data_IF_324196521461
#
_entry.id   IF_324196521461
#
_cell.length_a   1.000
_cell.length_b   1.000
_cell.length_c   1.000
_cell.angle_alpha   90.00
_cell.angle_beta   90.00
_cell.angle_gamma   90.00
#
_symmetry.space_group_name_H-M   'P 1'
#
loop_
_entity.id
_entity.type
_entity.pdbx_description
1 polymer ?
#
# COMPACT_ATOMS: atom_id res chain seq x y z
N UNK A 1 -20.43 -0.19 -25.28
CA UNK A 1 -20.43 1.11 -23.96
C UNK A 1 -18.82 1.64 -24.52
N UNK A 2 -18.76 3.32 -24.73
CA UNK A 2 -17.86 3.42 -25.23
C UNK A 2 -16.61 3.60 -24.39
N UNK A 3 -15.21 3.28 -25.10
CA UNK A 3 -14.31 3.61 -24.04
C UNK A 3 -13.73 4.94 -23.15
N UNK A 4 -15.00 6.12 -23.14
CA UNK A 4 -14.93 6.91 -22.60
C UNK A 4 -15.21 6.80 -21.21
N UNK A 5 -16.63 5.91 -21.41
CA UNK A 5 -17.53 5.78 -20.08
C UNK A 5 -16.45 4.95 -19.06
N UNK A 6 -15.90 3.77 -19.52
CA UNK A 6 -14.88 3.36 -18.72
C UNK A 6 -13.75 3.83 -18.04
N UNK A 7 -13.13 4.82 -18.87
CA UNK A 7 -12.11 5.73 -18.20
C UNK A 7 -12.88 6.19 -17.13
N UNK A 8 -13.95 6.90 -17.33
CA UNK A 8 -14.60 7.97 -16.56
C UNK A 8 -15.24 7.56 -15.25
N UNK A 9 -15.46 6.06 -15.20
CA UNK A 9 -16.27 4.96 -14.65
C UNK A 9 -14.77 4.83 -13.03
N UNK A 10 -14.08 4.60 -13.82
CA UNK A 10 -12.53 3.81 -13.25
C UNK A 10 -12.18 5.21 -12.52
N UNK A 11 -11.92 6.21 -13.03
CA UNK A 11 -11.29 7.29 -12.48
C UNK A 11 -12.25 7.64 -11.14
N UNK A 12 -13.24 8.05 -11.41
CA UNK A 12 -14.57 7.78 -10.31
C UNK A 12 -14.34 7.00 -9.02
N UNK A 13 -14.70 5.91 -9.62
CA UNK A 13 -14.26 4.58 -8.06
C UNK A 13 -13.09 5.12 -7.82
N UNK A 14 -11.83 5.33 -7.87
CA UNK A 14 -10.48 5.28 -7.53
C UNK A 14 -10.80 6.80 -6.72
N UNK A 15 -11.05 8.15 -7.42
CA UNK A 15 -10.81 8.49 -6.52
C UNK A 15 -12.02 8.88 -5.53
N UNK A 16 -13.30 7.95 -5.37
CA UNK A 16 -14.51 8.06 -4.25
C UNK A 16 -13.31 7.05 -3.21
N UNK A 17 -13.00 6.13 -3.62
CA UNK A 17 -12.06 5.49 -2.34
C UNK A 17 -10.93 6.05 -1.48
N UNK A 18 -10.78 7.11 -2.48
CA UNK A 18 -9.51 8.20 -2.16
C UNK A 18 -10.21 8.82 -0.86
N UNK A 19 -11.34 9.70 -1.40
CA UNK A 19 -12.23 10.32 -0.52
C UNK A 19 -12.86 9.53 0.56
N UNK A 20 -13.15 8.42 0.21
CA UNK A 20 -13.95 7.65 1.30
C UNK A 20 -13.08 7.73 2.17
N UNK A 21 -11.62 7.35 2.35
CA UNK A 21 -10.76 7.19 3.10
C UNK A 21 -10.20 8.49 4.02
N UNK A 22 -10.41 8.92 2.85
CA UNK A 22 -9.62 10.54 3.38
C UNK A 22 -10.75 11.23 4.82
N UNK A 23 -12.21 11.05 4.44
CA UNK A 23 -13.47 11.61 4.99
C UNK A 23 -13.33 10.90 6.55
N UNK A 24 -12.89 9.06 6.41
CA UNK A 24 -12.99 8.64 7.42
C UNK A 24 -12.43 8.45 8.60
N UNK A 25 -11.13 9.33 7.51
CA UNK A 25 -9.62 9.57 8.96
C UNK A 25 -9.77 11.31 8.80
N UNK A 26 -10.39 12.11 8.37
CA UNK A 26 -10.68 13.32 8.95
C UNK A 26 -11.81 13.33 10.21
N UNK A 27 -12.86 12.59 10.34
CA UNK A 27 -14.00 12.28 11.91
C UNK A 27 -13.45 10.81 12.41
N UNK A 28 -12.15 10.63 12.58
CA UNK A 28 -12.16 9.60 13.21
C UNK A 28 -12.44 8.22 13.34
N UNK A 29 -13.56 8.21 12.46
CA UNK A 29 -14.32 7.02 12.14
C UNK A 29 -13.62 5.81 11.32
N UNK A 30 -12.73 5.53 11.06
CA UNK A 30 -11.76 4.74 10.00
C UNK A 30 -12.33 3.37 11.05
N UNK A 31 -13.58 2.49 10.44
CA UNK A 31 -13.65 1.72 10.51
C UNK A 31 -13.70 0.51 9.26
N UNK A 32 -13.57 -0.80 9.77
CA UNK A 32 -13.36 -1.78 8.64
C UNK A 32 -13.88 -1.82 7.52
N UNK A 33 -15.49 -1.27 7.34
CA UNK A 33 -16.51 -1.12 6.39
C UNK A 33 -15.67 0.05 5.56
N UNK A 34 -15.29 0.95 5.99
CA UNK A 34 -14.95 1.66 5.50
C UNK A 34 -13.53 1.39 4.55
N UNK A 35 -12.79 0.71 5.33
CA UNK A 35 -11.45 0.04 4.47
C UNK A 35 -11.95 -0.93 3.30
N UNK A 36 -12.58 -1.94 3.63
CA UNK A 36 -13.26 -3.19 2.77
C UNK A 36 -14.08 -1.87 1.77
N UNK A 37 -14.70 -0.59 1.92
CA UNK A 37 -15.63 0.28 1.11
C UNK A 37 -14.18 0.57 -0.14
N UNK A 38 -13.54 1.20 0.46
CA UNK A 38 -12.14 1.68 -0.57
C UNK A 38 -11.25 0.66 -1.31
N UNK A 39 -11.39 -0.18 -0.66
CA UNK A 39 -11.00 -1.17 -0.80
C UNK A 39 -11.63 -2.04 -2.61
N UNK A 40 -12.77 -2.16 -2.32
CA UNK A 40 -14.11 -2.48 -2.83
C UNK A 40 -13.97 -1.63 -4.49
N UNK A 41 -14.12 -0.14 -4.21
CA UNK A 41 -13.68 0.93 -4.90
C UNK A 41 -12.57 0.70 -5.88
N UNK A 42 -11.85 0.28 -5.17
CA UNK A 42 -9.92 0.18 -5.98
C UNK A 42 -10.04 -0.89 -7.18
N UNK A 43 -10.94 -2.22 -6.13
CA UNK A 43 -11.37 -3.36 -7.39
C UNK A 43 -12.03 -3.48 -8.23
N UNK A 44 -13.06 -2.59 -8.08
CA UNK A 44 -13.89 -2.33 -8.90
C UNK A 44 -13.41 -1.25 -10.08
N UNK A 45 -12.65 0.06 -9.63
CA UNK A 45 -11.85 0.64 -10.81
C UNK A 45 -11.00 -0.04 -11.57
N UNK A 46 -9.57 -0.90 -11.07
CA UNK A 46 -8.98 -1.77 -11.84
C UNK A 46 -9.75 -2.67 -12.49
N UNK A 47 -11.08 -3.28 -12.30
CA UNK A 47 -11.77 -4.14 -12.86
C UNK A 47 -12.32 -3.05 -14.31
N UNK A 48 -12.42 -2.13 -14.18
CA UNK A 48 -13.00 -1.75 -15.31
C UNK A 48 -11.65 -0.91 -16.61
N UNK A 49 -10.60 -0.76 -15.35
CA UNK A 49 -9.34 -0.57 -16.35
C UNK A 49 -9.34 -2.13 -17.57
N UNK A 50 -9.06 -2.97 -16.86
CA UNK A 50 -8.74 -4.28 -17.22
C UNK A 50 -9.91 -4.57 -18.42
N UNK A 51 -11.38 -4.36 -18.27
CA UNK A 51 -12.51 -4.77 -19.03
C UNK A 51 -12.37 -4.23 -20.27
N UNK A 52 -11.71 -2.33 -20.33
CA UNK A 52 -11.20 -1.73 -21.44
C UNK A 52 -10.48 -1.67 -22.17
N UNK A 53 -9.45 -1.91 -22.01
CA UNK A 53 -8.18 -2.26 -21.94
C UNK A 53 -7.08 -3.19 -22.44
N UNK A 54 -7.63 -4.40 -21.57
CA UNK A 54 -7.30 -5.83 -21.58
C UNK A 54 -6.13 -5.63 -20.28
N UNK A 55 -6.26 -6.72 -19.60
CA UNK A 55 -5.12 -7.34 -18.58
C UNK A 55 -4.19 -6.89 -18.33
N UNK A 56 -3.63 -6.48 -19.35
CA UNK A 56 -2.02 -6.44 -19.58
C UNK A 56 -1.65 -4.60 -19.34
N UNK A 57 -2.22 -4.29 -20.22
CA UNK A 57 -2.65 -2.85 -20.13
C UNK A 57 -3.24 -1.68 -19.29
N UNK A 58 -4.77 -3.02 -18.64
CA UNK A 58 -5.48 -2.15 -17.60
C UNK A 58 -4.75 -2.03 -16.40
N UNK A 59 -4.31 -3.33 -15.79
CA UNK A 59 -3.34 -3.34 -14.60
C UNK A 59 -2.59 -1.98 -14.76
N UNK A 60 -1.61 -1.41 -15.50
CA UNK A 60 -0.65 -0.33 -15.48
C UNK A 60 -1.26 0.43 -15.41
N UNK A 61 -2.39 0.96 -16.14
CA UNK A 61 -3.24 2.35 -16.03
C UNK A 61 -4.16 2.77 -14.92
N UNK A 62 -4.44 1.12 -13.93
CA UNK A 62 -5.12 0.99 -12.85
C UNK A 62 -4.30 1.76 -11.56
N UNK A 63 -2.84 1.20 -11.70
CA UNK A 63 -1.83 1.71 -10.50
C UNK A 63 -1.41 2.69 -10.98
N UNK A 64 -1.28 3.65 -12.16
CA UNK A 64 -0.86 4.47 -12.69
C UNK A 64 -1.79 5.67 -12.14
N UNK A 65 -2.92 5.66 -12.97
CA UNK A 65 -3.71 6.58 -12.33
C UNK A 65 -4.59 6.36 -10.86
N UNK A 66 -4.05 5.52 -9.71
CA UNK A 66 -4.27 5.67 -8.78
C UNK A 66 -2.98 6.60 -7.97
N UNK A 67 -1.81 6.45 -8.54
CA UNK A 67 -0.84 6.72 -7.86
C UNK A 67 -0.94 8.38 -8.54
N UNK A 68 -1.31 8.80 -9.46
CA UNK A 68 -1.31 9.98 -9.65
C UNK A 68 -2.48 10.74 -9.48
N UNK A 69 -3.72 10.16 -9.01
CA UNK A 69 -4.75 10.35 -8.26
C UNK A 69 -4.77 11.08 -6.85
N UNK A 70 -3.98 9.75 -6.06
CA UNK A 70 -3.02 10.53 -4.84
C UNK A 70 -2.55 10.92 -4.88
N UNK A 71 -1.08 11.29 -5.32
CA UNK A 71 -0.61 11.91 -5.25
C UNK A 71 -0.81 13.69 -5.65
N UNK A 72 -2.10 14.00 -6.68
CA UNK A 72 -2.36 15.09 -6.87
C UNK A 72 -3.44 15.70 -5.52
N UNK A 73 -3.94 14.48 -4.65
CA UNK A 73 -4.94 14.93 -3.41
C UNK A 73 -3.83 15.16 -2.78
N UNK A 74 -3.10 14.45 -2.35
CA UNK A 74 -1.46 14.99 -1.48
C UNK A 74 -1.70 16.40 -1.23
N UNK A 75 -1.02 16.43 -2.71
CA UNK A 75 -0.76 18.40 -3.15
C UNK A 75 -1.36 18.93 -2.41
N UNK A 76 -2.81 18.87 -2.97
CA UNK A 76 -4.06 19.48 -2.41
C UNK A 76 -4.11 20.00 -1.01
N UNK A 77 -3.45 19.37 -0.18
CA UNK A 77 -4.01 19.09 1.20
C UNK A 77 -2.51 19.33 1.85
N UNK A 78 -1.50 19.49 1.17
CA UNK A 78 -0.36 20.08 2.05
C UNK A 78 -0.68 21.29 2.65
N UNK A 79 -0.41 20.99 3.93
CA UNK A 79 -0.97 22.25 5.37
C UNK A 79 0.75 22.50 5.64
N UNK A 80 1.31 24.19 5.24
CA UNK A 80 2.39 24.80 5.58
C UNK A 80 1.94 24.85 7.20
N UNK A 81 3.31 23.98 7.50
CA UNK A 81 3.10 24.46 9.29
C UNK A 81 3.82 25.50 9.34
N UNK A 82 3.24 26.10 10.38
CA UNK A 82 3.85 27.47 10.24
C UNK A 82 5.36 27.26 11.55
N UNK A 83 6.25 28.13 11.10
CA UNK A 83 7.46 28.20 11.57
C UNK A 83 6.79 27.80 13.31
N UNK A 84 7.41 26.84 13.78
CA UNK A 84 7.18 27.00 15.53
C UNK A 84 8.29 27.78 16.53
N UNK A 85 7.93 29.02 16.46
CA UNK A 85 8.69 29.54 17.46
C UNK A 85 9.09 28.64 18.30
N UNK A 86 10.42 28.56 18.83
CA UNK A 86 11.21 27.34 19.77
C UNK A 86 11.11 28.67 21.38
N UNK A 87 9.94 28.21 21.59
CA UNK A 87 9.92 28.90 23.22
C UNK A 87 10.75 27.99 23.79
N UNK A 88 12.00 28.66 24.45
CA UNK A 88 12.53 28.22 25.38
C UNK A 88 11.66 27.68 26.62
N UNK A 89 11.64 26.34 26.34
CA UNK A 89 10.70 25.42 27.55
C UNK A 89 12.32 24.55 27.37
N UNK A 90 12.82 25.01 28.92
CA UNK A 90 13.43 23.79 30.00
C UNK A 90 12.94 22.45 29.37
N UNK A 91 13.59 21.66 28.55
CA UNK A 91 12.71 20.32 28.13
C UNK A 91 12.63 19.58 29.31
N UNK A 92 11.14 18.91 29.82
CA UNK A 92 11.25 17.63 30.49
C UNK A 92 11.92 16.84 30.56
N UNK A 93 13.10 16.08 31.79
CA UNK A 93 13.54 15.09 31.56
C UNK A 93 13.15 14.07 30.08
N UNK A 94 13.79 13.98 29.05
CA UNK A 94 13.74 13.19 28.26
C UNK A 94 12.69 11.50 28.56
N UNK A 95 11.63 10.90 28.02
CA UNK A 95 11.71 9.66 28.82
C UNK A 95 12.75 8.73 27.97
N UNK A 96 13.13 7.86 29.13
CA UNK A 96 14.18 6.75 28.90
C UNK A 96 14.01 6.24 27.63
N UNK A 97 14.60 6.55 26.25
CA UNK A 97 14.53 5.93 24.95
C UNK A 97 14.84 4.65 24.95
N UNK A 98 13.91 3.75 24.69
CA UNK A 98 13.97 2.14 24.51
C UNK A 98 14.90 2.16 22.79
N UNK A 99 15.46 2.36 22.78
CA UNK A 99 16.32 2.04 21.67
C UNK A 99 16.37 1.08 21.45
N UNK A 100 16.25 -0.59 21.53
CA UNK A 100 15.67 -1.68 21.41
C UNK A 100 14.26 -1.87 20.39
N UNK A 101 13.54 -1.11 20.89
CA UNK A 101 11.91 -1.17 20.42
C UNK A 101 12.22 -0.26 18.64
N UNK A 102 13.01 0.64 18.50
CA UNK A 102 13.21 0.99 17.44
C UNK A 102 13.72 0.27 16.96
N UNK A 103 14.85 -0.23 16.94
CA UNK A 103 15.82 -1.35 16.38
C UNK A 103 14.95 -2.50 15.89
N UNK A 104 14.22 -3.02 16.98
CA UNK A 104 13.16 -4.14 16.47
C UNK A 104 12.49 -3.59 15.50
N UNK A 105 11.51 -1.96 15.16
CA UNK A 105 10.61 -2.10 14.59
C UNK A 105 11.57 -1.71 12.84
N UNK A 106 12.49 -1.15 12.68
CA UNK A 106 13.05 -0.78 11.83
C UNK A 106 13.63 -1.97 10.94
N UNK A 107 14.25 -3.16 11.80
CA UNK A 107 14.57 -4.24 11.50
C UNK A 107 13.22 -4.81 11.29
N UNK A 108 11.72 -5.19 11.54
CA UNK A 108 10.65 -5.51 11.22
C UNK A 108 10.32 -5.34 9.41
N UNK A 109 10.00 -3.54 9.50
CA UNK A 109 9.71 -2.86 8.52
C UNK A 109 10.95 -3.22 7.26
N UNK A 110 12.24 -3.35 7.96
CA UNK A 110 12.91 -3.10 6.37
C UNK A 110 13.09 -4.82 6.32
N UNK A 111 13.75 -5.58 7.15
CA UNK A 111 14.12 -6.86 6.32
C UNK A 111 13.12 -7.82 6.20
N UNK A 112 12.44 -7.89 7.50
CA UNK A 112 10.85 -9.06 7.76
C UNK A 112 10.22 -8.28 6.64
N UNK A 113 9.73 -6.79 6.44
CA UNK A 113 8.69 -6.75 5.10
C UNK A 113 9.20 -6.86 4.27
N UNK A 114 10.74 -6.45 3.42
CA UNK A 114 11.07 -6.65 2.55
C UNK A 114 11.19 -8.41 2.25
N UNK A 115 11.68 -9.23 2.58
CA UNK A 115 11.61 -10.63 2.76
C UNK A 115 9.77 -10.83 2.11
N UNK A 116 8.80 -9.96 3.27
CA UNK A 116 7.70 -10.84 2.79
C UNK A 116 7.20 -10.55 1.34
N UNK A 117 7.53 -9.09 1.07
CA UNK A 117 7.39 -8.62 0.04
C UNK A 117 8.09 -9.05 -1.39
N UNK A 118 9.23 -9.30 -1.09
CA UNK A 118 9.70 -10.34 -2.29
C UNK A 118 8.98 -11.50 -3.09
N UNK A 119 8.75 -12.24 -1.87
CA UNK A 119 8.24 -13.79 -1.37
C UNK A 119 6.99 -13.60 -2.60
N UNK A 120 6.26 -12.36 -2.09
CA UNK A 120 4.96 -12.14 -2.77
C UNK A 120 5.29 -11.82 -4.68
N UNK A 121 6.19 -11.03 -4.45
CA UNK A 121 6.59 -10.59 -5.97
C UNK A 121 7.05 -11.88 -6.70
N UNK A 122 7.55 -12.99 -5.94
CA UNK A 122 7.95 -13.89 -6.64
C UNK A 122 6.89 -14.73 -7.08
N UNK A 123 5.97 -15.31 -5.97
CA UNK A 123 4.74 -15.99 -6.21
C UNK A 123 4.11 -15.34 -7.35
N UNK A 124 3.82 -14.43 -7.56
CA UNK A 124 2.99 -13.32 -8.13
C UNK A 124 3.82 -13.54 -9.93
N UNK A 125 5.51 -12.98 -9.80
CA UNK A 125 5.90 -13.73 -11.39
C UNK A 125 6.03 -14.83 -11.82
N UNK A 126 5.57 -15.90 -11.06
CA UNK A 126 6.09 -17.71 -11.44
C UNK A 126 4.22 -17.87 -11.68
N UNK A 127 3.22 -17.41 -10.80
CA UNK A 127 1.74 -18.17 -11.24
C UNK A 127 0.72 -16.85 -12.09
N UNK A 128 1.28 -16.24 -12.01
CA UNK A 128 0.02 -15.19 -12.60
C UNK A 128 -0.33 -15.73 -14.12
N UNK A 129 -2.00 -15.46 -14.07
CA UNK A 129 -1.89 -15.59 -15.78
C UNK A 129 -2.34 -14.59 -16.62
N UNK A 130 -0.76 -14.28 -16.93
CA UNK A 130 -0.62 -13.30 -17.92
C UNK A 130 0.69 -13.71 -18.09
N UNK A 131 0.91 -13.02 -19.35
CA UNK A 131 2.05 -13.05 -20.19
C UNK A 131 3.27 -12.67 -19.30
N UNK A 132 4.52 -13.38 -19.83
CA UNK A 132 5.41 -13.67 -18.86
C UNK A 132 6.04 -12.11 -18.81
N UNK A 133 6.23 -11.32 -19.92
CA UNK A 133 6.91 -10.29 -19.69
C UNK A 133 5.84 -8.99 -19.05
N UNK A 134 5.11 -9.31 -18.82
CA UNK A 134 3.90 -8.40 -17.70
C UNK A 134 3.96 -8.91 -16.36
N UNK A 135 3.72 -9.84 -16.55
CA UNK A 135 4.12 -11.11 -15.03
C UNK A 135 5.30 -9.91 -14.52
N UNK A 136 6.75 -10.34 -15.12
CA UNK A 136 7.66 -10.08 -14.56
C UNK A 136 7.80 -8.37 -14.66
N UNK A 137 7.32 -7.12 -15.19
CA UNK A 137 7.15 -6.26 -14.79
C UNK A 137 6.45 -5.83 -13.78
N UNK A 138 4.83 -6.37 -13.63
CA UNK A 138 3.82 -6.03 -12.45
C UNK A 138 4.62 -6.32 -11.12
N UNK A 139 5.27 -7.75 -11.18
CA UNK A 139 6.07 -8.45 -9.69
C UNK A 139 7.32 -7.56 -9.72
N UNK A 140 7.80 -6.74 -10.27
CA UNK A 140 8.86 -5.57 -10.20
C UNK A 140 8.38 -4.40 -10.15
N UNK A 141 7.15 -4.16 -9.99
CA UNK A 141 6.32 -2.60 -9.57
C UNK A 141 5.89 -2.70 -8.05
N UNK A 142 5.26 -4.18 -8.19
CA UNK A 142 4.29 -4.94 -7.19
C UNK A 142 5.81 -4.56 -5.78
N UNK A 143 7.12 -5.53 -5.62
CA UNK A 143 7.58 -5.39 -4.69
C UNK A 143 8.14 -3.70 -3.94
N UNK A 144 8.47 -3.13 -4.55
CA UNK A 144 8.90 -1.80 -3.50
C UNK A 144 7.35 -1.26 -3.01
N UNK A 145 6.02 -1.20 -3.97
CA UNK A 145 4.81 -0.62 -3.12
C UNK A 145 4.72 -1.68 -2.02
N UNK A 146 4.48 -3.00 -2.01
CA UNK A 146 4.17 -3.65 -0.97
C UNK A 146 5.40 -3.38 0.10
N UNK A 147 6.63 -2.98 -0.07
CA UNK A 147 7.50 -3.02 0.95
C UNK A 147 7.26 -1.65 1.73
N UNK A 148 6.91 -0.84 0.90
CA UNK A 148 6.71 0.75 1.18
C UNK A 148 5.06 0.62 2.44
N UNK A 149 3.91 -0.21 1.95
CA UNK A 149 2.96 -0.50 2.53
C UNK A 149 3.43 -0.91 4.38
N UNK A 150 4.18 -1.91 3.84
CA UNK A 150 4.82 -2.62 5.51
C UNK A 150 5.09 -1.60 6.24
N UNK A 151 6.21 -0.90 5.40
CA UNK A 151 6.78 0.52 6.41
C UNK A 151 5.65 1.24 7.03
N UNK A 152 4.68 1.58 6.27
CA UNK A 152 3.36 2.50 6.45
C UNK A 152 3.03 1.79 8.20
N UNK A 153 2.96 0.59 7.31
CA UNK A 153 1.75 -0.53 8.69
C UNK A 153 2.72 -0.55 9.90
N UNK A 154 3.97 -0.51 10.14
CA UNK A 154 4.61 -0.92 11.02
C UNK A 154 5.20 0.24 11.63
N UNK A 155 5.10 1.46 11.58
CA UNK A 155 5.34 2.79 11.71
C UNK A 155 3.38 3.27 12.44
N UNK A 156 2.72 2.93 11.77
CA UNK A 156 1.51 2.99 12.50
C UNK A 156 0.71 2.62 13.70
N UNK A 157 1.28 1.31 13.41
CA UNK A 157 0.76 -0.01 14.87
C UNK A 157 1.73 0.14 15.61
N UNK A 158 0.97 -0.01 16.92
CA UNK A 158 1.73 -0.82 18.06
C UNK A 158 2.63 -1.73 18.52
N UNK A 159 1.71 -2.87 17.97
CA UNK A 159 1.50 -4.40 17.92
C UNK A 159 2.44 -4.72 17.11
N UNK A 160 3.91 -4.77 17.46
CA UNK A 160 5.15 -5.51 16.51
C UNK A 160 4.91 -7.06 15.98
N UNK A 161 4.53 -7.28 17.44
CA UNK A 161 4.35 -9.49 17.31
C UNK A 161 3.74 -9.47 16.18
N UNK A 162 2.46 -9.24 16.44
CA UNK A 162 1.70 -9.06 15.41
C UNK A 162 1.73 -8.72 13.63
N UNK A 163 2.88 -8.08 13.76
CA UNK A 163 3.32 -7.54 12.44
C UNK A 163 4.85 -8.61 11.80
N UNK A 164 5.52 -8.89 12.98
CA UNK A 164 6.39 -9.88 12.63
C UNK A 164 5.85 -11.28 12.02
N UNK A 165 4.63 -11.67 13.32
CA UNK A 165 4.11 -12.63 12.30
C UNK A 165 3.26 -12.93 11.31
N UNK A 166 2.63 -11.36 10.90
CA UNK A 166 2.21 -11.38 9.24
C UNK A 166 2.90 -11.96 8.71
N UNK A 167 4.56 -10.88 8.36
CA UNK A 167 5.39 -10.75 7.61
C UNK A 167 6.07 -11.89 7.14
N UNK A 168 6.55 -12.67 8.72
CA UNK A 168 6.99 -14.26 8.95
C UNK A 168 6.39 -15.25 8.10
N UNK A 169 4.74 -15.12 8.27
CA UNK A 169 3.62 -16.27 7.60
C UNK A 169 3.68 -15.41 6.25
N UNK A 170 3.90 -14.54 5.93
CA UNK A 170 3.64 -14.10 4.49
C UNK A 170 5.07 -14.70 3.48
N UNK A 171 6.06 -14.67 4.20
CA UNK A 171 7.12 -14.83 4.04
C UNK A 171 7.68 -16.42 3.82
N UNK A 172 7.02 -16.99 5.01
CA UNK A 172 6.88 -18.73 4.99
C UNK A 172 6.11 -19.27 3.71
N UNK A 173 4.58 -19.05 3.31
CA UNK A 173 3.62 -19.24 2.64
C UNK A 173 4.02 -18.70 1.44
N UNK A 174 4.47 -17.59 0.98
CA UNK A 174 5.15 -17.69 -0.37
C UNK A 174 6.39 -18.60 -0.59
N UNK A 175 7.00 -18.50 0.16
CA UNK A 175 8.48 -19.87 0.07
C UNK A 175 8.09 -21.09 -0.13
N UNK A 176 6.91 -21.50 0.62
CA UNK A 176 6.46 -23.13 1.19
C UNK A 176 5.78 -23.44 -0.71
N UNK A 177 4.92 -22.06 -1.14
CA UNK A 177 4.44 -22.43 -2.51
C UNK A 177 5.38 -22.45 -3.30
N UNK A 178 6.09 -21.57 -3.53
CA UNK A 178 7.04 -21.64 -4.43
C UNK A 178 7.98 -23.34 -4.53
N UNK A 179 8.67 -23.22 -3.17
CA UNK A 179 9.49 -24.49 -3.07
C UNK A 179 8.61 -26.17 -3.18
N UNK A 180 7.44 -25.98 -2.87
CA UNK A 180 6.30 -26.87 -3.42
C UNK A 180 5.91 -27.42 -4.88
N UNK A 181 6.45 -26.33 -5.76
CA UNK A 181 5.98 -26.25 -7.31
C UNK A 181 6.90 -25.70 -8.00
N UNK A 182 8.27 -25.87 -7.42
CA UNK A 182 9.58 -25.85 -8.04
C UNK A 182 9.89 -27.28 -9.17
#
# INVERSE_FOLDING_TARGET
MGAAFLIATALFMSLAGIVLCWRAWTRHALGWRVVVGAVALWGLSTWAWIAGFGPEIGIALALETAALLALAFILTRIEVRPAQVVRDRIAPPLPRRRHGRGIARALTAGLLGFAAAIGLAVLFATRAPLAEQTRLILAALAMPSLWCGAIAWTVCDRRLLLQIGVFLGLAATSAGITFITA
#
